data_IF_696859855338
#
_entry.id   IF_696859855338
#
_cell.length_a   1.000
_cell.length_b   1.000
_cell.length_c   1.000
_cell.angle_alpha   90.00
_cell.angle_beta   90.00
_cell.angle_gamma   90.00
#
_symmetry.space_group_name_H-M   'P 1'
#
loop_
_entity.id
_entity.type
_entity.pdbx_description
1 polymer ?
#
# COMPACT_ATOMS: atom_id res chain seq x y z
N UNK A 1 8.20 -20.91 -11.12
CA UNK A 1 7.41 -19.70 -10.47
C UNK A 1 8.70 -18.26 -10.94
N UNK A 2 7.80 -17.19 -11.50
CA UNK A 2 8.43 -16.00 -11.50
C UNK A 2 9.71 -15.62 -10.02
N UNK A 3 10.72 -15.17 -10.56
CA UNK A 3 11.76 -14.97 -9.10
C UNK A 3 11.95 -13.80 -8.66
N UNK A 4 10.74 -13.02 -9.23
CA UNK A 4 10.28 -11.58 -8.74
C UNK A 4 8.98 -11.34 -7.68
N UNK A 5 9.05 -10.28 -6.96
CA UNK A 5 7.59 -10.52 -5.77
C UNK A 5 7.71 -8.93 -5.76
N UNK A 6 6.35 -8.30 -6.33
CA UNK A 6 5.57 -6.94 -6.22
C UNK A 6 5.15 -6.65 -4.77
N UNK A 7 5.52 -6.13 -3.98
CA UNK A 7 5.63 -5.34 -2.29
C UNK A 7 4.51 -3.94 -2.48
N UNK A 8 3.55 -3.78 -2.48
CA UNK A 8 2.64 -2.99 -1.88
C UNK A 8 2.58 -2.58 -0.86
N UNK A 9 2.66 -1.25 -0.50
CA UNK A 9 3.58 -0.57 0.66
C UNK A 9 2.43 0.43 1.07
N UNK A 10 1.42 0.32 2.20
CA UNK A 10 0.72 1.28 2.88
C UNK A 10 -0.44 2.46 2.15
N UNK A 11 -0.93 1.48 0.93
CA UNK A 11 -1.71 2.34 0.06
C UNK A 11 -3.15 1.90 0.74
N UNK A 12 -3.40 2.54 1.84
CA UNK A 12 -4.30 2.98 2.74
C UNK A 12 -5.37 3.84 2.80
N UNK A 13 -6.60 3.67 3.01
CA UNK A 13 -7.03 5.14 3.24
C UNK A 13 -6.57 6.65 4.25
N UNK A 14 -6.30 5.90 4.97
CA UNK A 14 -5.74 7.06 5.97
C UNK A 14 -4.39 7.79 5.46
N UNK A 15 -4.05 7.54 4.57
CA UNK A 15 -2.82 7.72 3.40
C UNK A 15 -2.98 8.39 2.34
N UNK A 16 -4.37 7.86 1.85
CA UNK A 16 -4.23 7.98 0.68
C UNK A 16 -5.58 8.76 0.14
N UNK A 17 -6.63 8.89 1.21
CA UNK A 17 -7.65 9.47 0.99
C UNK A 17 -7.75 11.18 1.26
N UNK A 18 -8.24 11.88 1.03
CA UNK A 18 -8.36 13.51 1.11
C UNK A 18 -8.89 13.58 2.41
N UNK A 19 -8.23 14.37 3.25
CA UNK A 19 -8.61 14.98 4.54
C UNK A 19 -8.58 13.87 5.31
N UNK A 20 -7.54 12.47 5.77
CA UNK A 20 -7.47 11.43 5.81
C UNK A 20 -6.37 11.95 6.62
N UNK A 21 -6.07 11.52 8.33
CA UNK A 21 -5.48 12.08 9.49
C UNK A 21 -3.61 11.81 8.91
N UNK A 22 -3.69 11.10 8.43
CA UNK A 22 -2.25 10.51 7.38
C UNK A 22 -1.57 11.24 6.00
N UNK A 23 -2.72 11.73 5.73
CA UNK A 23 -2.49 11.99 3.89
C UNK A 23 -1.61 12.37 3.40
N UNK A 24 -1.38 11.13 2.28
CA UNK A 24 0.32 12.16 1.60
C UNK A 24 -0.51 11.96 0.35
N UNK A 25 -0.88 13.66 -0.12
CA UNK A 25 -1.77 13.86 -1.40
C UNK A 25 -1.23 13.47 -2.45
N UNK A 26 0.27 13.06 -2.66
CA UNK A 26 1.09 12.64 -4.12
C UNK A 26 0.96 11.79 -4.17
N UNK A 27 0.41 10.22 -2.86
CA UNK A 27 0.29 9.20 -3.29
C UNK A 27 -0.99 8.98 -4.77
N UNK A 28 -2.14 9.72 -3.99
CA UNK A 28 -2.73 9.73 -5.37
C UNK A 28 -2.53 9.12 -6.98
N UNK A 29 -1.70 10.41 -7.00
CA UNK A 29 -0.71 10.25 -8.88
C UNK A 29 -0.63 9.22 -8.63
N UNK A 30 0.27 7.94 -7.74
CA UNK A 30 0.91 6.48 -8.16
C UNK A 30 -0.40 5.59 -8.51
N UNK A 31 -1.77 5.76 -8.25
CA UNK A 31 -2.53 4.86 -8.06
C UNK A 31 -2.69 4.14 -9.15
N UNK A 32 -2.82 5.22 -10.53
CA UNK A 32 -3.25 4.19 -11.98
C UNK A 32 -1.76 3.83 -12.43
N UNK A 33 -0.43 3.72 -11.53
CA UNK A 33 0.63 3.01 -12.20
C UNK A 33 0.65 2.13 -11.40
N UNK A 34 0.21 2.07 -10.36
CA UNK A 34 0.45 1.02 -9.21
C UNK A 34 -0.64 0.11 -9.38
N UNK A 35 -2.11 0.35 -9.85
CA UNK A 35 -2.99 -0.86 -10.73
C UNK A 35 -2.00 -1.62 -12.08
N UNK A 36 -1.82 -0.62 -12.94
CA UNK A 36 -1.18 -1.06 -14.33
C UNK A 36 0.51 -2.80 -13.95
N UNK A 37 1.22 -2.05 -12.71
CA UNK A 37 2.42 -2.74 -12.04
C UNK A 37 1.45 -4.02 -11.46
N UNK A 38 0.31 -3.82 -10.35
CA UNK A 38 -0.42 -5.40 -10.01
C UNK A 38 -1.01 -5.74 -10.91
N UNK A 39 -1.50 -5.30 -11.89
CA UNK A 39 -1.85 -6.24 -13.48
C UNK A 39 -1.25 -7.33 -14.23
N UNK A 40 0.36 -6.22 -14.24
CA UNK A 40 1.80 -7.00 -14.89
C UNK A 40 1.90 -8.12 -13.97
N UNK A 41 2.20 -8.19 -12.57
CA UNK A 41 2.25 -8.78 -11.89
C UNK A 41 1.34 -10.20 -11.55
N UNK A 42 0.42 -9.99 -11.73
CA UNK A 42 -1.14 -11.23 -12.03
C UNK A 42 -0.57 -11.67 -13.28
N UNK A 43 -0.41 -11.25 -14.08
CA UNK A 43 -0.59 -12.15 -15.76
C UNK A 43 1.16 -12.53 -15.35
N UNK A 44 1.82 -12.00 -15.01
CA UNK A 44 3.38 -13.10 -14.68
C UNK A 44 3.45 -13.91 -13.97
N UNK A 45 2.08 -14.16 -13.17
CA UNK A 45 2.10 -14.95 -12.01
C UNK A 45 3.03 -15.09 -10.98
N UNK A 46 3.72 -13.17 -10.44
CA UNK A 46 3.97 -13.30 -9.68
C UNK A 46 3.68 -12.64 -8.06
N UNK A 47 4.56 -13.37 -7.20
CA UNK A 47 3.73 -12.89 -5.89
C UNK A 47 3.65 -11.64 -5.43
N UNK A 48 2.50 -10.95 -5.39
CA UNK A 48 1.45 -9.98 -4.62
C UNK A 48 1.63 -9.49 -3.02
N UNK A 49 2.30 -8.83 -2.56
CA UNK A 49 2.35 -8.90 -1.00
C UNK A 49 1.79 -7.11 -0.78
N UNK A 50 0.53 -7.13 0.06
CA UNK A 50 0.34 -5.98 0.66
C UNK A 50 1.06 -5.97 2.12
N UNK A 51 1.76 -5.06 2.15
CA UNK A 51 2.13 -4.55 3.52
C UNK A 51 1.23 -3.64 3.93
N UNK A 52 0.48 -3.54 5.14
CA UNK A 52 -0.13 -2.83 5.41
C UNK A 52 -0.64 -2.73 7.07
N UNK A 53 -0.02 -1.29 7.36
CA UNK A 53 0.10 -0.76 8.37
C UNK A 53 -1.19 -0.70 9.11
N UNK A 54 -1.15 -1.29 10.83
CA UNK A 54 -2.18 -2.06 11.42
C UNK A 54 -1.59 -2.39 12.60
N UNK A 55 -2.49 -1.28 13.62
CA UNK A 55 -2.72 -1.07 15.52
C UNK A 55 -3.36 -1.20 15.70
N UNK A 56 -3.00 -2.18 17.41
CA UNK A 56 -3.73 -2.43 18.34
C UNK A 56 -4.46 -1.17 18.77
N UNK A 57 -6.13 -1.31 19.19
CA UNK A 57 -6.39 0.16 20.26
C UNK A 57 -4.89 0.43 21.14
N UNK A 58 -4.30 -0.04 21.76
CA UNK A 58 -3.35 -0.16 22.84
C UNK A 58 -1.59 0.24 22.58
N UNK A 59 -1.52 0.43 21.09
CA UNK A 59 -0.65 0.34 20.64
C UNK A 59 0.98 1.44 21.02
N UNK A 60 1.72 0.71 21.64
CA UNK A 60 2.74 1.43 22.23
C UNK A 60 3.48 2.69 21.09
N UNK A 61 3.30 2.84 20.34
CA UNK A 61 3.97 3.45 19.15
C UNK A 61 3.09 4.75 18.82
N UNK A 62 1.80 5.11 19.20
CA UNK A 62 1.41 6.35 19.58
C UNK A 62 1.02 6.64 21.44
N UNK A 63 1.95 5.65 22.31
CA UNK A 63 2.30 5.95 23.63
C UNK A 63 3.12 7.14 23.73
N UNK A 64 2.67 8.32 24.28
CA UNK A 64 3.84 9.34 24.56
C UNK A 64 4.66 9.67 25.62
#
# INVERSE_FOLDING_TARGET
>A
MPKEALVVIDMLRDFVQKGAPLEVAPARVIVPHLQRRIQEARQRGAAIIYVCDAHHVDDEEFAK
#
